data_IF_046888960025
#
_entry.id   IF_046888960025
#
_cell.length_a   1.000
_cell.length_b   1.000
_cell.length_c   1.000
_cell.angle_alpha   90.00
_cell.angle_beta   90.00
_cell.angle_gamma   90.00
#
_symmetry.space_group_name_H-M   'P 1'
#
loop_
_entity.id
_entity.type
_entity.pdbx_description
1 polymer ?
#
# COMPACT_ATOMS: atom_id res chain seq x y z
N UNK A 1 13.42 -8.04 9.70
CA UNK A 1 13.90 -6.79 10.25
C UNK A 1 14.71 -5.92 9.50
N UNK A 2 15.50 -4.60 9.92
CA UNK A 2 16.36 -3.61 8.57
C UNK A 2 17.61 -4.71 8.55
N UNK A 3 17.63 -5.22 8.81
CA UNK A 3 18.94 -6.29 8.63
C UNK A 3 18.72 -7.03 7.29
N UNK A 4 17.63 -7.37 6.89
CA UNK A 4 17.20 -8.19 5.72
C UNK A 4 16.15 -7.64 4.78
N UNK A 5 15.70 -6.70 5.38
CA UNK A 5 14.31 -5.72 4.61
C UNK A 5 14.87 -4.30 3.83
N UNK A 6 14.93 -4.02 2.74
CA UNK A 6 14.80 -2.75 2.19
C UNK A 6 13.89 -1.81 2.33
N UNK A 7 12.74 -2.29 1.73
CA UNK A 7 11.84 -1.51 2.40
C UNK A 7 10.28 -2.67 2.58
N UNK A 8 9.28 -1.68 2.15
CA UNK A 8 8.19 -2.54 2.52
C UNK A 8 6.78 -1.35 1.54
N UNK A 9 6.13 -1.89 0.68
CA UNK A 9 5.18 -1.29 -0.23
C UNK A 9 3.48 -1.49 0.64
N UNK A 10 2.84 -1.03 0.61
CA UNK A 10 1.33 -1.54 1.35
C UNK A 10 0.42 -0.55 0.02
N UNK A 11 0.04 -1.11 -1.12
CA UNK A 11 -1.06 -1.11 -1.62
C UNK A 11 -2.18 -1.43 -1.65
N UNK A 12 -3.41 0.05 -1.54
CA UNK A 12 -5.02 -0.40 -1.90
C UNK A 12 -5.33 0.20 -2.98
N UNK A 13 -5.59 -0.15 -3.90
CA UNK A 13 -5.69 0.04 -5.18
C UNK A 13 -7.50 -0.13 -5.42
N UNK A 14 -8.15 0.63 -6.19
CA UNK A 14 -9.45 0.81 -6.60
C UNK A 14 -9.81 1.04 -7.81
N UNK A 15 -10.13 0.14 -8.79
CA UNK A 15 -10.59 0.57 -10.13
C UNK A 15 -12.12 1.07 -10.14
N UNK A 16 -12.90 1.10 -8.97
CA UNK A 16 -13.94 2.30 -8.93
C UNK A 16 -13.88 3.49 -8.65
N UNK A 17 -14.39 4.63 -9.34
CA UNK A 17 -14.25 5.97 -8.88
C UNK A 17 -15.11 6.15 -7.53
N UNK A 18 -15.93 7.31 -7.57
CA UNK A 18 -16.35 8.18 -6.19
C UNK A 18 -17.84 7.95 -6.59
N UNK A 19 -18.74 7.21 -7.54
CA UNK A 19 -19.61 6.69 -7.77
C UNK A 19 -20.74 7.45 -7.42
N UNK A 20 -21.83 7.73 -6.81
CA UNK A 20 -22.70 8.55 -5.86
C UNK A 20 -22.52 8.79 -4.38
N UNK A 21 -21.24 9.13 -4.30
CA UNK A 21 -20.65 9.62 -3.08
C UNK A 21 -19.53 10.62 -3.19
N UNK A 22 -20.01 11.62 -3.93
CA UNK A 22 -19.58 12.57 -4.35
C UNK A 22 -19.25 13.91 -3.30
N UNK A 23 -20.88 14.39 -2.94
CA UNK A 23 -20.61 14.70 -1.96
C UNK A 23 -20.14 14.55 -0.69
N UNK A 24 -20.14 13.21 -0.30
CA UNK A 24 -19.44 13.05 1.10
C UNK A 24 -17.79 12.82 0.67
N UNK A 25 -17.17 11.99 -0.27
CA UNK A 25 -16.08 12.06 -0.84
C UNK A 25 -15.27 13.02 -0.54
N UNK A 26 -15.63 14.31 -1.69
CA UNK A 26 -15.45 15.63 -1.44
C UNK A 26 -14.89 16.18 0.06
N UNK A 27 -15.13 15.75 1.16
CA UNK A 27 -15.03 16.07 2.17
C UNK A 27 -14.13 15.62 3.02
N UNK A 28 -13.86 14.29 2.22
CA UNK A 28 -13.04 13.21 3.60
C UNK A 28 -11.70 12.83 2.62
N UNK A 29 -11.76 12.84 1.52
CA UNK A 29 -10.31 12.68 0.67
C UNK A 29 -10.32 10.89 0.45
N UNK A 30 -8.98 10.69 -0.31
CA UNK A 30 -8.38 9.40 0.19
C UNK A 30 -7.43 9.14 1.01
N UNK A 31 -6.89 10.47 1.89
CA UNK A 31 -6.10 10.44 2.90
C UNK A 31 -6.93 9.83 4.28
N UNK A 32 -8.23 10.58 4.50
CA UNK A 32 -8.65 10.31 5.38
C UNK A 32 -9.54 8.47 5.13
N UNK A 33 -10.26 8.45 3.92
CA UNK A 33 -10.85 7.36 3.69
C UNK A 33 -10.67 6.16 3.67
N UNK A 34 -9.24 5.89 3.14
CA UNK A 34 -8.23 4.86 3.13
C UNK A 34 -6.54 4.76 3.91
N UNK A 35 -6.31 5.57 4.47
CA UNK A 35 -4.99 5.97 4.70
C UNK A 35 -5.09 5.66 6.33
N UNK A 36 -5.79 6.90 7.08
CA UNK A 36 -6.14 7.10 8.01
C UNK A 36 -6.17 6.16 9.22
N UNK A 37 -7.36 5.06 7.94
CA UNK A 37 -8.07 4.19 9.38
C UNK A 37 -7.70 2.93 8.80
N UNK A 38 -7.65 2.17 7.66
CA UNK A 38 -7.26 1.12 7.03
C UNK A 38 -5.99 0.50 7.03
N UNK A 39 -5.09 1.54 5.67
CA UNK A 39 -3.92 1.33 5.92
C UNK A 39 -2.70 1.40 7.14
N UNK A 40 -3.37 2.73 8.26
CA UNK A 40 -2.72 2.26 9.35
C UNK A 40 -2.93 1.65 9.97
N UNK A 41 -3.71 0.65 9.80
CA UNK A 41 -4.23 -0.67 10.83
C UNK A 41 -3.01 -1.59 9.66
N UNK A 42 -2.80 -1.54 8.34
CA UNK A 42 -2.26 -2.70 8.15
C UNK A 42 -0.44 -2.22 8.76
N UNK A 43 -0.18 -1.50 8.32
CA UNK A 43 1.00 -0.94 8.43
C UNK A 43 1.15 -1.55 10.08
N UNK A 44 0.68 -1.28 11.03
CA UNK A 44 0.61 -1.24 12.45
C UNK A 44 0.58 -2.93 12.65
N UNK A 45 0.24 -3.74 11.62
CA UNK A 45 0.09 -5.25 12.06
C UNK A 45 1.39 -6.00 11.17
N UNK A 46 2.23 -5.03 10.04
CA UNK A 46 2.99 -5.58 9.49
C UNK A 46 4.26 -5.57 10.32
N UNK A 47 4.57 -4.27 10.95
CA UNK A 47 5.45 -3.80 11.42
C UNK A 47 5.35 -3.99 13.24
N UNK A 48 4.26 -4.60 13.75
CA UNK A 48 4.47 -4.40 14.97
C UNK A 48 5.36 -5.33 15.52
N UNK A 49 6.29 -5.65 16.80
CA UNK A 49 6.93 -6.76 17.35
C UNK A 49 5.92 -7.50 17.62
N UNK A 50 6.33 -9.05 18.15
CA UNK A 50 6.05 -9.60 18.74
C UNK A 50 5.52 -10.16 19.86
N UNK A 51 3.83 -9.71 20.28
CA UNK A 51 3.38 -9.93 21.35
C UNK A 51 3.82 -11.09 22.25
N UNK A 52 3.45 -10.26 23.72
CA UNK A 52 4.18 -11.74 25.14
C UNK A 52 3.27 -12.62 24.63
N UNK A 53 1.69 -12.72 24.40
CA UNK A 53 0.53 -13.30 24.72
C UNK A 53 -0.18 -13.07 22.95
N UNK A 54 -1.24 -13.66 22.46
CA UNK A 54 -2.19 -13.46 21.87
C UNK A 54 -3.37 -12.93 22.52
N UNK A 55 -3.24 -12.51 23.69
CA UNK A 55 -4.24 -11.47 24.20
C UNK A 55 -5.07 -10.59 23.65
N UNK A 56 -5.50 -9.92 23.39
CA UNK A 56 -6.14 -8.75 22.41
C UNK A 56 -5.40 -7.82 23.21
N UNK A 57 -5.23 -7.37 24.22
CA UNK A 57 -4.48 -6.31 24.83
C UNK A 57 -3.16 -6.12 24.60
N UNK A 58 -2.48 -7.37 24.43
CA UNK A 58 -0.89 -7.93 24.08
C UNK A 58 -1.08 -7.24 22.40
N UNK A 59 -1.86 -7.57 21.68
CA UNK A 59 -1.64 -7.45 20.05
C UNK A 59 -1.53 -5.76 19.89
N UNK A 60 -3.03 -5.37 20.64
CA UNK A 60 -2.74 -3.78 20.19
C UNK A 60 -2.07 -3.01 21.12
N UNK A 61 -1.18 -3.17 21.98
CA UNK A 61 -0.02 -2.77 22.77
C UNK A 61 1.24 -2.89 22.06
N UNK A 62 1.25 -3.72 21.38
CA UNK A 62 2.56 -3.71 20.08
C UNK A 62 2.35 -2.41 18.72
N UNK A 63 0.95 -2.76 18.03
CA UNK A 63 0.13 -1.85 17.16
C UNK A 63 0.47 -1.10 17.68
N UNK A 64 0.05 -0.01 18.59
CA UNK A 64 -0.02 1.02 19.26
C UNK A 64 1.80 1.50 19.65
N UNK A 65 2.77 0.73 19.73
CA UNK A 65 4.14 1.04 20.01
C UNK A 65 4.94 1.72 18.37
N UNK A 66 4.24 0.56 17.21
CA UNK A 66 4.15 1.17 16.28
C UNK A 66 4.00 2.83 15.89
N UNK A 67 2.50 3.20 15.87
CA UNK A 67 2.45 4.48 15.84
C UNK A 67 2.86 5.43 16.42
N UNK A 68 3.22 5.03 17.59
CA UNK A 68 4.12 6.45 18.66
C UNK A 68 5.56 6.45 18.19
N UNK A 69 5.90 4.94 17.33
CA UNK A 69 7.19 5.61 16.80
C UNK A 69 7.32 6.03 14.80
N UNK A 70 5.66 6.53 14.84
CA UNK A 70 6.16 7.36 13.54
C UNK A 70 6.96 9.08 14.06
N UNK A 71 7.30 9.42 13.47
CA UNK A 71 7.92 11.03 13.35
C UNK A 71 7.05 11.85 12.95
N UNK A 72 6.56 12.72 13.52
CA UNK A 72 5.77 13.78 12.96
C UNK A 72 7.18 14.52 11.60
N UNK A 73 5.62 14.39 11.03
CA UNK A 73 6.59 15.19 9.80
C UNK A 73 6.26 17.00 9.78
N UNK A 74 7.23 18.01 9.92
CA UNK A 74 6.82 19.20 9.82
C UNK A 74 6.48 19.39 8.31
N UNK A 75 5.28 20.63 8.42
CA UNK A 75 4.76 21.25 7.39
C UNK A 75 5.54 21.39 6.29
N UNK A 76 6.73 22.02 6.21
CA UNK A 76 7.81 21.93 5.48
C UNK A 76 8.09 20.64 4.33
N UNK A 77 8.38 19.71 5.06
CA UNK A 77 8.88 18.43 4.86
C UNK A 77 8.07 17.61 4.12
N UNK A 78 6.90 17.86 4.26
CA UNK A 78 5.38 16.93 3.58
C UNK A 78 5.48 16.90 2.32
N UNK A 79 6.11 17.70 0.83
CA UNK A 79 6.16 17.42 0.13
C UNK A 79 7.19 16.18 -0.46
N UNK A 80 8.48 15.89 0.60
CA UNK A 80 9.13 14.81 0.72
C UNK A 80 8.26 13.44 1.19
N UNK A 81 7.29 13.24 1.66
CA UNK A 81 6.84 12.41 2.26
C UNK A 81 5.61 11.57 2.03
N UNK A 82 4.97 12.90 1.16
CA UNK A 82 3.50 12.22 0.82
C UNK A 82 3.18 13.44 -0.68
N UNK A 83 2.53 12.24 -1.72
CA UNK A 83 2.08 12.95 -2.86
C UNK A 83 0.49 12.97 -3.20
N UNK A 84 0.11 13.88 -3.56
CA UNK A 84 -1.62 13.68 -3.56
C UNK A 84 -2.09 13.77 -5.32
N UNK A 85 -2.95 13.05 -5.31
CA UNK A 85 -3.10 13.30 -6.85
C UNK A 85 -4.53 13.08 -6.85
N UNK A 86 -5.51 13.68 -7.88
CA UNK A 86 -6.30 13.87 -8.74
C UNK A 86 -6.61 12.97 -9.98
N UNK A 87 -7.87 11.70 -9.90
CA UNK A 87 -7.97 11.46 -11.88
C UNK A 87 -8.50 11.81 -12.70
N UNK A 88 -8.04 12.33 -13.69
CA UNK A 88 -8.33 13.00 -15.23
C UNK A 88 -8.81 12.51 -16.03
N UNK A 89 -9.61 13.02 -16.75
CA UNK A 89 -10.43 12.50 -17.62
C UNK A 89 -9.93 11.47 -18.63
N UNK A 90 -10.00 10.22 -19.08
CA UNK A 90 -9.34 9.12 -19.57
C UNK A 90 -10.48 8.54 -20.61
N UNK A 91 -9.93 7.85 -21.42
CA UNK A 91 -10.62 6.67 -22.38
C UNK A 91 -10.09 5.39 -21.52
N UNK A 92 -10.93 4.27 -21.47
CA UNK A 92 -10.96 3.20 -20.99
C UNK A 92 -11.72 2.20 -21.71
N UNK A 93 -10.80 1.38 -22.70
CA UNK A 93 -11.86 0.36 -23.27
C UNK A 93 -12.97 0.77 -24.41
N UNK A 94 -12.53 2.20 -24.66
CA UNK A 94 -13.28 2.83 -25.53
C UNK A 94 -14.52 3.53 -24.52
N UNK A 95 -14.66 3.58 -23.35
CA UNK A 95 -14.98 4.32 -22.51
C UNK A 95 -14.69 5.53 -21.88
N UNK A 96 -15.36 6.80 -22.39
CA UNK A 96 -14.99 7.73 -21.37
C UNK A 96 -15.22 8.13 -20.41
N UNK A 97 -13.95 8.25 -19.16
CA UNK A 97 -14.14 8.33 -17.68
C UNK A 97 -13.98 9.80 -17.92
N UNK A 98 -15.27 10.61 -17.05
CA UNK A 98 -14.88 12.05 -16.27
C UNK A 98 -13.75 11.65 -15.74
N UNK A 99 -13.02 13.26 -15.46
CA UNK A 99 -12.46 13.32 -14.33
C UNK A 99 -13.21 13.77 -13.03
N UNK A 100 -12.38 14.02 -12.03
CA UNK A 100 -13.00 13.60 -10.80
C UNK A 100 -14.11 15.49 -10.58
N UNK A 101 -13.70 16.45 -10.93
CA UNK A 101 -14.13 17.55 -10.54
C UNK A 101 -15.39 17.50 -12.03
N UNK A 102 -15.29 16.31 -12.63
CA UNK A 102 -16.51 16.76 -13.69
C UNK A 102 -17.52 15.63 -13.13
N UNK A 103 -17.30 15.10 -12.13
CA UNK A 103 -18.32 13.87 -11.85
C UNK A 103 -19.48 14.31 -10.93
N UNK A 104 -20.70 13.50 -10.66
CA UNK A 104 -21.86 14.31 -10.02
C UNK A 104 -21.34 14.69 -9.13
N UNK A 105 -22.10 16.01 -8.67
CA UNK A 105 -21.80 16.39 -7.15
C UNK A 105 -20.80 16.46 -6.14
N UNK A 106 -19.48 16.71 -7.20
CA UNK A 106 -18.13 16.99 -6.93
C UNK A 106 -18.14 18.53 -7.24
N UNK A 107 -17.01 19.90 -6.17
CA UNK A 107 -16.67 21.16 -6.56
C UNK A 107 -16.04 20.91 -7.69
N UNK A 108 -15.98 21.68 -9.19
CA UNK A 108 -15.91 21.95 -10.40
C UNK A 108 -14.17 22.85 -9.98
N UNK A 109 -14.10 22.74 -8.62
CA UNK A 109 -12.79 23.66 -8.17
C UNK A 109 -11.59 22.85 -7.02
N UNK A 110 -12.81 21.44 -6.89
CA UNK A 110 -11.81 20.86 -5.77
C UNK A 110 -10.36 20.26 -5.74
N UNK A 111 -10.27 20.72 -4.79
CA UNK A 111 -8.66 20.20 -4.33
C UNK A 111 -9.02 18.96 -3.44
N UNK A 112 -9.89 18.21 -3.56
CA UNK A 112 -9.86 16.67 -2.73
C UNK A 112 -9.00 15.74 -3.49
N UNK A 113 -8.11 14.82 -2.72
CA UNK A 113 -7.24 13.91 -3.67
C UNK A 113 -8.09 12.49 -3.26
N UNK A 114 -7.85 11.99 -4.40
CA UNK A 114 -8.50 10.89 -5.03
C UNK A 114 -7.43 9.65 -5.20
N UNK A 115 -6.07 9.66 -4.86
CA UNK A 115 -4.69 9.30 -5.15
C UNK A 115 -4.00 9.83 -3.79
N UNK A 116 -3.35 8.82 -3.14
CA UNK A 116 -2.49 9.18 -2.28
C UNK A 116 -0.84 8.19 -2.06
N UNK A 117 -0.01 8.89 -2.41
CA UNK A 117 1.24 7.89 -2.15
C UNK A 117 1.99 8.36 -0.71
N UNK A 118 2.12 7.62 -0.13
CA UNK A 118 3.05 8.09 1.36
C UNK A 118 4.53 7.44 1.15
N UNK A 119 5.78 7.97 2.21
CA UNK A 119 6.42 7.58 2.48
C UNK A 119 6.22 7.72 4.50
N UNK A 120 6.82 6.70 4.95
CA UNK A 120 6.61 6.36 6.19
C UNK A 120 8.21 5.93 6.84
N UNK A 121 8.73 6.66 8.09
CA UNK A 121 9.10 5.88 8.99
C UNK A 121 8.76 5.07 9.93
N UNK A 122 9.59 4.19 10.43
CA UNK A 122 9.25 3.85 12.31
C UNK A 122 10.02 4.12 12.29
N UNK A 123 10.36 4.56 13.00
CA UNK A 123 11.74 4.89 14.25
C UNK A 123 12.00 4.46 15.54
N UNK A 124 12.08 2.98 15.12
CA UNK A 124 12.11 1.82 16.30
C UNK A 124 13.28 0.66 15.75
N UNK A 125 13.90 0.32 16.72
CA UNK A 125 15.16 -0.56 16.36
C UNK A 125 15.04 -1.54 15.27
N UNK A 126 13.96 -2.39 15.28
CA UNK A 126 13.44 -3.20 14.34
C UNK A 126 13.36 -2.58 13.10
N UNK A 127 13.15 -1.00 12.74
CA UNK A 127 12.62 -0.54 11.21
C UNK A 127 13.38 0.86 11.07
N UNK A 128 14.46 1.18 12.14
CA UNK A 128 15.44 2.27 11.52
C UNK A 128 16.16 2.22 10.67
N UNK A 129 15.44 3.54 9.54
CA UNK A 129 15.81 3.24 8.34
C UNK A 129 15.83 2.56 7.21
N UNK A 130 14.58 1.79 7.58
CA UNK A 130 13.50 1.29 6.43
C UNK A 130 12.71 1.74 6.06
N UNK A 131 12.38 2.72 4.90
CA UNK A 131 11.02 3.50 4.55
C UNK A 131 9.79 1.99 4.19
N UNK A 132 8.63 2.81 4.43
CA UNK A 132 7.57 1.96 4.39
C UNK A 132 6.95 2.78 3.23
N UNK A 133 6.23 2.49 2.11
CA UNK A 133 5.21 3.23 1.01
C UNK A 133 4.53 2.46 1.00
N UNK A 134 3.14 3.59 1.22
CA UNK A 134 1.82 3.84 1.24
C UNK A 134 0.97 4.10 0.05
N UNK A 135 0.31 3.64 -0.93
CA UNK A 135 -0.37 4.38 -1.76
C UNK A 135 -1.82 3.32 -1.49
N UNK A 136 -2.73 4.39 -1.87
CA UNK A 136 -4.33 4.18 -2.28
C UNK A 136 -4.65 5.02 -3.62
N UNK A 137 -5.73 4.75 -4.50
CA UNK A 137 -6.10 5.71 -5.19
C UNK A 137 -7.30 5.08 -5.86
N UNK A 138 -8.32 5.85 -6.48
CA UNK A 138 -9.33 5.63 -7.13
C UNK A 138 -9.11 5.49 -8.57
N UNK A 139 -9.95 4.88 -9.15
CA UNK A 139 -9.89 4.76 -10.92
C UNK A 139 -8.25 4.42 -11.33
N UNK A 140 -7.74 3.51 -10.12
CA UNK A 140 -6.50 2.79 -10.77
C UNK A 140 -6.45 1.61 -11.28
N UNK A 141 -5.26 0.93 -12.37
CA UNK A 141 -6.12 0.25 -13.04
C UNK A 141 -6.52 -1.39 -12.74
N UNK A 142 -6.01 -1.75 -11.26
CA UNK A 142 -6.94 -2.86 -10.73
C UNK A 142 -6.97 -2.90 -9.57
N UNK A 143 -8.55 -3.36 -8.90
CA UNK A 143 -8.72 -3.43 -7.37
C UNK A 143 -8.00 -4.71 -6.91
N UNK A 144 -7.09 -4.35 -6.24
CA UNK A 144 -5.98 -4.81 -5.18
C UNK A 144 -5.72 -4.58 -3.88
N UNK A 145 -5.37 -5.10 -2.89
CA UNK A 145 -5.14 -4.82 -1.34
C UNK A 145 -3.93 -5.67 -1.12
N UNK A 146 -2.75 -5.10 -0.88
CA UNK A 146 -1.25 -5.72 -0.92
C UNK A 146 -0.31 -5.12 0.10
N UNK A 147 -0.06 -6.28 0.93
CA UNK A 147 1.91 -5.92 1.31
C UNK A 147 3.07 -6.51 0.53
N UNK A 148 3.86 -5.46 -0.15
CA UNK A 148 5.20 -6.19 -0.49
C UNK A 148 6.26 -6.02 -0.05
N UNK A 149 6.77 -6.83 1.17
CA UNK A 149 8.35 -6.83 1.52
C UNK A 149 9.37 -7.12 1.13
N UNK A 150 9.98 -6.18 0.15
CA UNK A 150 11.41 -6.26 -0.63
C UNK A 150 12.63 -6.55 0.67
N UNK A 151 13.49 -7.56 -0.03
CA UNK A 151 14.55 -8.12 0.75
C UNK A 151 15.70 -7.13 0.34
N UNK A 152 16.65 -6.69 0.87
CA UNK A 152 18.05 -6.48 0.91
C UNK A 152 18.71 -7.30 -0.16
N UNK A 153 19.62 -6.87 -1.60
CA UNK A 153 20.40 -7.21 -2.41
C UNK A 153 21.61 -8.13 -1.60
N UNK A 154 21.64 -9.47 -1.82
CA UNK A 154 23.11 -10.76 -1.01
C UNK A 154 23.71 -9.86 -1.49
N UNK A 155 25.02 -9.24 -0.57
CA UNK A 155 26.36 -8.80 -0.87
C UNK A 155 27.19 -9.51 -1.85
N UNK A 156 27.14 -11.09 -2.49
CA UNK A 156 28.10 -11.63 -2.74
C UNK A 156 27.15 -12.07 -3.56
N UNK A 157 26.77 -11.57 -4.91
CA UNK A 157 26.68 -12.52 -5.81
C UNK A 157 27.23 -13.39 -6.61
N UNK A 158 27.39 -14.61 -6.65
CA UNK A 158 27.92 -16.26 -6.84
C UNK A 158 27.91 -15.99 -8.49
N UNK A 159 26.63 -15.59 -8.77
CA UNK A 159 25.87 -16.08 -9.92
C UNK A 159 26.00 -15.01 -11.40
N UNK A 160 27.12 -13.95 -11.63
CA UNK A 160 27.09 -13.25 -12.26
C UNK A 160 26.78 -13.31 -13.49
N UNK A 161 26.42 -13.39 -14.79
CA UNK A 161 25.92 -13.29 -15.69
C UNK A 161 26.54 -12.34 -16.68
N UNK A 162 27.74 -12.66 -17.91
CA UNK A 162 28.20 -11.21 -18.48
C UNK A 162 27.99 -10.20 -18.30
N UNK A 163 25.94 -10.42 -18.92
CA UNK A 163 25.20 -9.17 -19.35
C UNK A 163 24.27 -8.87 -18.81
N UNK A 164 23.95 -9.49 -17.45
CA UNK A 164 22.75 -8.97 -16.54
C UNK A 164 23.65 -8.13 -15.25
N UNK A 165 23.19 -6.93 -15.03
CA UNK A 165 23.64 -6.11 -14.19
C UNK A 165 23.29 -6.45 -12.59
N UNK A 166 22.47 -6.76 -12.69
CA UNK A 166 21.45 -6.96 -11.13
C UNK A 166 20.41 -8.14 -10.90
N UNK A 167 20.51 -9.34 -10.34
CA UNK A 167 19.86 -10.19 -9.66
C UNK A 167 18.71 -8.93 -9.02
N UNK A 168 17.99 -9.40 -9.07
CA UNK A 168 16.35 -8.77 -8.28
C UNK A 168 16.44 -8.99 -7.02
N UNK A 169 16.60 -8.28 -5.78
CA UNK A 169 16.25 -8.86 -4.50
C UNK A 169 14.64 -9.86 -4.42
N UNK A 170 14.75 -10.62 -3.35
CA UNK A 170 14.01 -11.46 -3.02
C UNK A 170 12.74 -10.26 -2.80
N UNK A 171 11.48 -11.18 -2.98
CA UNK A 171 9.96 -10.53 -2.44
C UNK A 171 9.03 -11.54 -1.55
N UNK A 172 8.42 -10.90 -1.04
CA UNK A 172 7.12 -11.56 -0.16
C UNK A 172 6.40 -10.67 -0.45
N UNK A 173 4.97 -11.06 -1.55
CA UNK A 173 3.67 -10.49 -1.85
C UNK A 173 2.53 -11.17 -0.47
N UNK A 174 2.24 -10.52 0.35
CA UNK A 174 0.83 -10.97 1.07
C UNK A 174 -0.15 -10.39 0.52
N UNK A 175 -1.15 -10.63 -0.33
CA UNK A 175 -2.33 -10.31 -1.02
C UNK A 175 -3.47 -10.78 -0.66
N UNK A 176 -3.87 -9.39 0.58
CA UNK A 176 -5.36 -9.34 1.35
C UNK A 176 -6.78 -9.28 0.66
N UNK A 177 -6.57 -8.96 -0.84
CA UNK A 177 -8.06 -8.88 -1.45
C UNK A 177 -7.88 -8.09 -2.83
N UNK A 178 -8.23 -8.57 -4.04
CA UNK A 178 -9.06 -10.10 -3.93
C UNK A 178 -7.79 -10.83 -4.70
N UNK A 179 -8.57 -12.50 -4.27
CA UNK A 179 -6.76 -13.75 -4.73
C UNK A 179 -6.36 -13.60 -3.19
N UNK A 180 -6.77 -13.76 -2.84
CA UNK A 180 -6.06 -13.82 -1.16
C UNK A 180 -4.76 -14.69 -1.19
N UNK A 181 -3.94 -14.82 -1.12
CA UNK A 181 -2.68 -16.08 -0.83
C UNK A 181 -0.85 -15.13 -0.82
N UNK A 182 -0.04 -15.75 -0.59
CA UNK A 182 1.25 -15.63 -0.43
C UNK A 182 1.69 -15.78 -1.56
N UNK A 183 2.83 -15.14 -2.47
CA UNK A 183 3.99 -15.03 -2.98
C UNK A 183 5.42 -14.92 -2.42
N UNK A 184 6.19 -16.01 -2.90
CA UNK A 184 7.60 -15.63 -2.74
C UNK A 184 8.03 -15.70 -4.06
N UNK A 185 9.06 -14.50 -4.37
CA UNK A 185 10.13 -14.42 -5.58
C UNK A 185 11.10 -14.53 -4.99
N UNK A 186 12.07 -15.39 -5.59
CA UNK A 186 13.30 -15.58 -5.57
C UNK A 186 14.15 -15.77 -6.47
N UNK A 187 15.19 -16.05 -6.61
CA UNK A 187 16.23 -16.32 -7.66
C UNK A 187 16.79 -18.17 -7.55
N UNK A 188 16.28 -18.61 -8.52
CA UNK A 188 16.61 -20.21 -8.74
C UNK A 188 17.23 -20.69 -10.20
N UNK A 189 18.93 -21.20 -9.88
CA UNK A 189 19.54 -21.77 -11.09
C UNK A 189 18.55 -22.14 -11.90
N UNK A 190 18.70 -22.10 -13.49
CA UNK A 190 18.02 -22.97 -14.14
C UNK A 190 18.31 -24.46 -14.47
N UNK A 191 18.14 -25.74 -14.03
CA UNK A 191 18.75 -26.88 -14.55
C UNK A 191 19.42 -26.79 -15.40
N UNK A 192 20.13 -27.52 -15.70
CA UNK A 192 21.36 -27.71 -17.37
C UNK A 192 23.06 -27.45 -16.58
N UNK A 193 23.73 -27.28 -17.92
CA UNK A 193 25.09 -26.77 -18.41
C UNK A 193 24.90 -25.08 -17.81
N UNK A 194 26.03 -24.11 -16.91
CA UNK A 194 26.44 -23.94 -17.09
C UNK A 194 25.51 -22.76 -14.91
N UNK A 195 25.34 -21.13 -14.63
CA UNK A 195 25.16 -20.71 -14.10
C UNK A 195 24.17 -19.77 -14.23
N UNK A 196 22.92 -19.90 -14.81
CA UNK A 196 22.02 -18.84 -15.39
C UNK A 196 21.03 -19.03 -13.74
N UNK A 197 20.98 -18.17 -13.49
CA UNK A 197 20.10 -17.64 -12.33
C UNK A 197 18.31 -16.95 -12.95
N UNK A 198 17.60 -17.43 -13.11
CA UNK A 198 16.38 -16.86 -13.49
C UNK A 198 15.21 -16.21 -11.91
N UNK A 199 14.46 -15.60 -11.51
CA UNK A 199 12.98 -15.07 -10.99
C UNK A 199 12.29 -16.51 -11.17
N UNK A 200 11.81 -17.11 -9.94
CA UNK A 200 10.97 -17.96 -9.96
C UNK A 200 9.81 -17.64 -8.48
N UNK A 201 8.78 -18.02 -8.58
CA UNK A 201 7.68 -17.71 -7.83
C UNK A 201 7.09 -19.07 -7.00
N UNK A 202 7.19 -18.83 -5.67
CA UNK A 202 6.24 -20.19 -4.78
C UNK A 202 5.19 -19.41 -4.18
N UNK A 203 3.93 -19.74 -4.91
CA UNK A 203 2.68 -18.83 -4.38
C UNK A 203 1.65 -20.22 -3.77
N UNK A 204 0.94 -19.87 -3.13
CA UNK A 204 -0.16 -20.32 -1.83
C UNK A 204 -1.28 -19.20 -2.34
N UNK A 205 -2.93 -19.79 -2.73
CA UNK A 205 -3.63 -19.23 -2.30
C UNK A 205 -4.73 -19.80 -1.90
N UNK A 206 -5.38 -19.22 -0.99
CA UNK A 206 -6.48 -19.24 -0.27
C UNK A 206 -7.73 -20.75 -0.79
N UNK A 207 -7.66 -20.34 -2.57
CA UNK A 207 -8.69 -20.91 -2.75
C UNK A 207 -8.34 -22.57 -3.02
N UNK A 208 -6.92 -22.47 -2.99
CA UNK A 208 -6.55 -24.17 -2.70
C UNK A 208 -6.89 -24.53 -1.61
N UNK A 209 -6.87 -24.25 -0.55
CA UNK A 209 -7.56 -24.59 0.90
C UNK A 209 -9.29 -25.79 0.70
N UNK A 210 -9.69 -25.46 -0.68
CA UNK A 210 -11.22 -26.24 -0.79
C UNK A 210 -11.98 -24.73 -0.30
N UNK A 211 -13.43 -25.16 -0.11
CA UNK A 211 -14.51 -24.78 0.00
C UNK A 211 -14.78 -24.37 1.05
N UNK A 212 -13.72 -23.89 1.84
CA UNK A 212 -13.76 -23.27 3.52
C UNK A 212 -14.58 -22.10 2.67
N UNK A 213 -15.72 -21.51 3.42
CA UNK A 213 -16.19 -20.26 3.51
C UNK A 213 -15.27 -19.10 4.12
N UNK A 214 -14.50 -18.13 3.62
CA UNK A 214 -14.08 -17.39 4.22
C UNK A 214 -15.20 -16.40 4.92
N UNK A 215 -14.95 -15.99 5.86
CA UNK A 215 -16.70 -15.64 6.97
C UNK A 215 -15.95 -13.99 5.92
N UNK A 216 -17.07 -13.14 6.19
CA UNK A 216 -17.22 -11.62 5.29
C UNK A 216 -16.96 -11.28 5.68
N UNK A 217 -15.89 -10.27 6.20
CA UNK A 217 -15.50 -9.28 7.03
C UNK A 217 -16.45 -8.62 8.21
N UNK A 218 -17.66 -8.48 8.10
CA UNK A 218 -18.55 -8.02 9.39
C UNK A 218 -18.95 -9.07 10.17
N UNK A 219 -19.35 -10.86 9.47
CA UNK A 219 -19.28 -11.38 10.02
C UNK A 219 -18.41 -12.03 10.95
N UNK A 220 -17.24 -11.68 10.55
CA UNK A 220 -16.18 -12.03 12.02
C UNK A 220 -16.12 -10.66 12.77
N UNK A 221 -16.39 -9.78 12.54
CA UNK A 221 -16.36 -8.70 13.26
C UNK A 221 -17.54 -8.56 14.56
N UNK A 222 -18.57 -9.03 14.11
CA UNK A 222 -19.98 -9.30 14.82
C UNK A 222 -19.57 -10.32 15.74
N UNK A 223 -19.22 -11.10 15.04
CA UNK A 223 -18.96 -12.63 16.36
C UNK A 223 -17.58 -12.33 17.26
N UNK A 224 -16.22 -11.60 16.61
CA UNK A 224 -15.58 -11.06 17.66
C UNK A 224 -16.41 -10.20 18.72
N UNK A 225 -17.13 -9.62 18.43
CA UNK A 225 -17.82 -8.30 19.17
C UNK A 225 -18.69 -9.01 20.36
N UNK A 226 -19.37 -10.04 20.11
CA UNK A 226 -20.21 -11.45 21.03
C UNK A 226 -19.57 -12.04 21.91
N UNK A 227 -18.42 -12.32 21.18
CA UNK A 227 -17.55 -13.54 22.01
C UNK A 227 -16.41 -12.01 23.28
N UNK A 228 -16.52 -10.76 23.15
CA UNK A 228 -15.72 -9.94 23.58
C UNK A 228 -14.13 -9.65 23.46
N UNK A 229 -13.93 -10.54 22.31
CA UNK A 229 -12.65 -10.45 20.95
C UNK A 229 -12.68 -9.14 21.04
N UNK A 230 -11.78 -8.56 21.26
CA UNK A 230 -11.13 -6.61 20.79
C UNK A 230 -9.86 -7.00 19.68
N UNK A 231 -9.09 -8.10 19.17
CA UNK A 231 -8.15 -8.24 18.85
C UNK A 231 -8.40 -7.49 17.24
N UNK A 232 -9.35 -7.43 16.89
CA UNK A 232 -9.33 -6.53 15.51
C UNK A 232 -9.94 -5.27 15.60
N UNK A 233 -10.21 -4.88 16.76
CA UNK A 233 -10.67 -3.57 17.02
C UNK A 233 -9.50 -2.21 17.13
N UNK A 234 -9.99 -1.25 16.01
CA UNK A 234 -8.41 -0.10 16.49
C UNK A 234 -9.31 0.18 17.90
N UNK A 235 -8.11 0.36 18.89
CA UNK A 235 -7.98 0.97 20.46
C UNK A 235 -8.10 2.30 19.97
N UNK A 236 -8.60 3.52 20.84
CA UNK A 236 -9.09 5.07 20.88
C UNK A 236 -7.31 5.71 21.10
N UNK A 237 -6.77 5.14 21.44
CA UNK A 237 -5.48 5.63 21.62
C UNK A 237 -4.77 5.25 20.44
N UNK A 238 -4.67 4.26 19.80
CA UNK A 238 -4.43 3.61 18.88
C UNK A 238 -4.51 4.14 17.27
N UNK A 239 -6.21 4.51 17.70
CA UNK A 239 -6.40 6.04 16.67
C UNK A 239 -6.31 7.32 16.55
N UNK A 240 -5.81 7.57 18.04
CA UNK A 240 -5.05 9.05 18.32
C UNK A 240 -3.78 9.32 17.90
N UNK A 241 -3.20 8.52 17.48
CA UNK A 241 -1.37 8.13 17.46
C UNK A 241 -1.34 8.09 16.27
N UNK A 242 -2.68 7.86 15.45
CA UNK A 242 -2.69 7.86 13.59
C UNK A 242 -3.05 9.03 13.35
N UNK A 243 -3.92 10.00 14.32
CA UNK A 243 -4.61 11.02 13.89
C UNK A 243 -3.31 11.95 14.25
N UNK A 244 -2.48 11.80 15.01
CA UNK A 244 -1.04 12.72 14.97
C UNK A 244 -0.53 12.67 14.49
N UNK A 245 -0.34 11.64 13.27
CA UNK A 245 0.78 11.25 12.24
C UNK A 245 -0.23 12.02 10.87
N UNK A 246 -1.04 11.67 10.67
CA UNK A 246 -1.82 12.41 9.30
C UNK A 246 -2.33 13.68 9.20
N UNK A 247 -2.41 14.17 10.40
CA UNK A 247 -3.45 15.38 10.64
C UNK A 247 -2.56 16.96 10.07
N UNK A 248 -0.93 16.89 10.56
CA UNK A 248 -0.13 17.25 10.15
C UNK A 248 -0.16 17.75 8.16
N UNK A 249 -0.24 16.49 7.55
CA UNK A 249 -0.08 16.26 6.03
C UNK A 249 -1.43 17.08 5.62
N UNK A 250 -2.50 17.06 6.30
CA UNK A 250 -4.16 17.70 6.08
C UNK A 250 -3.91 18.75 6.63
N UNK A 251 -3.15 19.63 7.34
CA UNK A 251 -2.99 21.09 7.38
C UNK A 251 -2.40 21.85 6.55
N UNK A 252 -0.87 21.15 6.46
CA UNK A 252 -0.44 21.54 5.45
C UNK A 252 -1.41 21.96 4.17
N UNK A 253 -2.23 21.04 3.66
CA UNK A 253 -2.47 21.22 2.54
C UNK A 253 -3.53 21.98 2.45
N UNK A 254 -4.16 22.16 3.42
CA UNK A 254 -5.32 23.11 3.72
C UNK A 254 -5.17 24.90 3.80
N UNK A 255 -3.64 24.51 4.72
CA UNK A 255 -3.32 26.05 4.71
C UNK A 255 -2.40 26.70 3.93
N UNK A 256 -1.93 25.64 2.71
CA UNK A 256 -1.32 26.10 1.37
C UNK A 256 -1.58 25.97 0.09
N UNK A 257 -3.31 25.75 -0.12
CA UNK A 257 -3.83 25.41 -1.12
C UNK A 257 -3.62 25.77 -2.49
N UNK A 258 -2.38 26.47 -2.83
CA UNK A 258 -1.88 26.69 -3.91
C UNK A 258 -1.02 25.24 -3.89
N UNK A 259 -0.13 24.32 -3.00
CA UNK A 259 -0.10 23.33 -3.48
C UNK A 259 -0.14 22.30 -4.42
N UNK A 260 0.80 21.99 -5.19
CA UNK A 260 0.11 21.13 -6.85
C UNK A 260 -0.28 19.61 -5.95
N UNK A 261 -1.73 19.46 -6.60
CA UNK A 261 -2.43 18.50 -6.54
C UNK A 261 -2.15 17.96 -7.92
N UNK A 262 -1.72 16.45 -8.42
CA UNK A 262 -1.04 15.65 -9.69
C UNK A 262 -2.33 15.19 -10.12
N UNK A 263 -2.23 15.83 -11.40
CA UNK A 263 -3.22 15.08 -12.23
C UNK A 263 -3.20 13.30 -12.42
N UNK A 264 -3.48 12.35 -12.71
CA UNK A 264 -3.31 11.44 -13.42
C UNK A 264 -4.74 10.90 -14.39
N UNK A 265 -4.41 10.28 -15.47
CA UNK A 265 -5.56 9.53 -16.04
C UNK A 265 -5.66 8.22 -15.41
N UNK A 266 -7.45 8.62 -15.11
CA UNK A 266 -8.24 7.30 -14.89
C UNK A 266 -7.49 5.84 -15.73
N UNK A 267 -7.10 5.13 -14.80
CA UNK A 267 -6.84 3.71 -15.32
C UNK A 267 -5.07 3.16 -15.28
N UNK A 268 -4.86 4.77 -15.01
CA UNK A 268 -3.17 4.54 -14.59
C UNK A 268 -2.84 4.72 -13.14
N UNK A 269 -1.93 3.86 -12.85
CA UNK A 269 -1.15 3.92 -11.50
C UNK A 269 -0.54 5.08 -10.71
N UNK A 270 -1.88 5.89 -10.97
CA UNK A 270 -1.19 7.67 -10.52
C UNK A 270 -0.04 8.27 -11.03
N UNK A 271 0.04 9.68 -10.21
CA UNK A 271 1.29 10.42 -10.91
C UNK A 271 2.49 9.92 -10.48
N UNK A 272 3.03 10.19 -11.59
CA UNK A 272 4.42 10.16 -11.93
C UNK A 272 5.41 10.55 -10.66
N UNK A 273 4.68 12.03 -9.95
CA UNK A 273 5.81 12.06 -8.88
C UNK A 273 5.49 11.13 -7.58
N UNK A 274 4.57 10.22 -7.47
CA UNK A 274 4.86 9.17 -6.56
C UNK A 274 5.82 8.44 -6.66
N UNK A 275 6.35 8.30 -7.97
CA UNK A 275 7.61 7.46 -8.33
C UNK A 275 9.21 7.97 -7.15
N UNK A 276 8.72 9.37 -7.69
CA UNK A 276 10.51 10.20 -6.48
C UNK A 276 10.00 9.94 -5.19
N UNK A 277 8.97 9.27 -4.21
CA UNK A 277 8.78 9.13 -3.03
C UNK A 277 10.56 8.34 -2.67
N UNK A 278 10.57 7.24 -3.50
CA UNK A 278 11.79 6.29 -3.48
C UNK A 278 13.28 6.96 -3.51
N UNK A 279 13.34 8.09 -3.76
CA UNK A 279 14.40 8.73 -4.16
C UNK A 279 15.36 8.19 -4.53
N UNK A 280 15.52 6.92 -5.10
CA UNK A 280 16.81 6.00 -5.97
C UNK A 280 16.25 5.57 -7.32
N UNK A 281 17.29 6.41 -8.22
CA UNK A 281 16.82 6.14 -9.63
C UNK A 281 16.23 4.48 -10.05
N UNK A 282 15.61 4.59 -10.88
CA UNK A 282 15.01 3.44 -11.67
C UNK A 282 14.37 2.55 -10.43
N UNK A 283 14.07 2.63 -9.09
CA UNK A 283 13.62 1.92 -7.92
C UNK A 283 12.01 2.73 -8.61
N UNK A 284 11.17 1.23 -8.67
CA UNK A 284 9.30 1.97 -8.58
C UNK A 284 8.56 0.96 -8.14
N UNK A 285 7.75 1.35 -7.80
CA UNK A 285 6.47 0.54 -7.00
C UNK A 285 6.07 -0.89 -8.05
N UNK A 286 6.00 -1.64 -6.83
CA UNK A 286 5.54 -3.18 -7.51
C UNK A 286 3.79 -2.50 -8.26
N UNK A 287 3.82 -3.23 -9.92
CA UNK A 287 2.91 -3.07 -10.17
C UNK A 287 1.65 -4.12 -10.24
N UNK A 288 0.71 -4.50 -8.86
CA UNK A 288 0.23 -5.96 -9.05
C UNK A 288 -0.86 -5.79 -10.35
N UNK A 289 -1.16 -7.43 -10.38
CA UNK A 289 -2.15 -7.99 -11.50
C UNK A 289 -3.15 -8.10 -11.26
N UNK A 290 -4.50 -8.32 -11.80
CA UNK A 290 -5.85 -8.87 -11.21
C UNK A 290 -5.42 -9.83 -10.49
N UNK A 291 -4.71 -11.40 -10.93
CA UNK A 291 -4.18 -12.02 -10.15
C UNK A 291 -3.05 -11.87 -9.68
N UNK A 292 -3.12 -13.08 -8.62
CA UNK A 292 -1.81 -12.82 -7.64
C UNK A 292 -0.11 -13.57 -8.57
N UNK A 293 -1.04 -14.21 -9.16
CA UNK A 293 0.25 -14.77 -10.15
C UNK A 293 0.11 -14.06 -11.68
N UNK A 294 1.39 -14.18 -12.48
CA UNK A 294 1.14 -13.71 -13.86
C UNK A 294 0.90 -14.86 -14.37
N UNK A 295 -0.49 -14.95 -14.95
CA UNK A 295 -0.92 -15.62 -15.88
C UNK A 295 -0.64 -14.70 -17.32
N UNK A 296 -0.41 -15.50 -18.44
CA UNK A 296 0.74 -15.53 -19.46
C UNK A 296 -0.37 -13.90 -20.22
N UNK A 297 -0.91 -13.39 -19.42
CA UNK A 297 -2.01 -12.59 -19.96
C UNK A 297 -1.55 -10.99 -19.54
N UNK A 298 -0.68 -10.48 -19.93
CA UNK A 298 -0.77 -8.55 -19.88
C UNK A 298 -1.26 -8.17 -18.92
N UNK A 299 -1.01 -7.76 -17.71
CA UNK A 299 -1.24 -6.67 -16.69
C UNK A 299 -2.19 -5.54 -17.42
N UNK A 300 -3.30 -5.34 -17.53
CA UNK A 300 -3.68 -4.04 -18.32
C UNK A 300 -3.18 -3.19 -18.00
N UNK A 301 -3.01 -2.76 -19.18
CA UNK A 301 -2.42 -0.75 -19.14
C UNK A 301 -3.45 -0.06 -19.45
#
# INVERSE_FOLDING_TARGET
NRNYISHVEITAAETVGIEKRGKYYDQSGALRDMVQSHLMQILGVIAMEPPSTFESSAVRNEIVKVFHSLPAIHPSEVANFAVRGQYTKSMIQGEIIPGYRDEEHVDPFSRTETYIALKVFIENWRWGGVPFYIRTGKRLPTRVTEVVIHFKSTPHILFKQKDQHHTEPNQLILRIQPDEGILLNFGMKLPGAGFQVKKVSMDFHYSDLGDIPVPQAYERLLLDCMMGDSTLFARGDAVEACWGFVDPILREWQENPDDTIFGYPAGTWGPRQANLLFGVPGLDWHYPCKNLVEDALFCEL
#
